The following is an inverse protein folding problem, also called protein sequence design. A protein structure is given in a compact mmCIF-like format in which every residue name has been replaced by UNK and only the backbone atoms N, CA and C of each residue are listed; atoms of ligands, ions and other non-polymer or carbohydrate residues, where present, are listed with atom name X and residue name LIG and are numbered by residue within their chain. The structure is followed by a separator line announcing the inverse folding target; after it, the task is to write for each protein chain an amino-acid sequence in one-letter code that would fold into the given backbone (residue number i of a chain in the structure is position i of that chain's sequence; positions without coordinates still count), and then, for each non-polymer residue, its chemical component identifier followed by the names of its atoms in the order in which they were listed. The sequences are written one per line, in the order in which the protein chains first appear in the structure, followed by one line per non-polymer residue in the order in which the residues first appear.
data_IF_345155492676
#
_entry.id   IF_345155492676
#
_cell.length_a   1.000
_cell.length_b   1.000
_cell.length_c   1.000
_cell.angle_alpha   90.00
_cell.angle_beta   90.00
_cell.angle_gamma   90.00
#
_symmetry.space_group_name_H-M   'P 1'
#
loop_
_entity.id
_entity.type
_entity.pdbx_description
1 polymer ?
#
# COMPACT_ATOMS: atom_id res chain seq x y z
N UNK A 1 20.55 -74.62 -35.82
CA UNK A 1 21.02 -73.84 -34.30
C UNK A 1 20.36 -71.92 -35.05
N UNK A 2 19.89 -71.37 -34.37
CA UNK A 2 19.05 -70.35 -34.57
C UNK A 2 19.67 -69.67 -33.63
N UNK A 3 20.29 -68.55 -33.88
CA UNK A 3 21.07 -67.61 -32.74
C UNK A 3 19.82 -66.59 -33.01
N UNK A 4 19.17 -65.98 -31.44
CA UNK A 4 17.79 -65.12 -31.26
C UNK A 4 19.63 -63.67 -30.53
N UNK A 5 19.51 -62.81 -31.35
CA UNK A 5 19.99 -61.51 -30.88
C UNK A 5 19.16 -60.77 -30.52
N UNK A 6 19.27 -60.61 -29.12
CA UNK A 6 17.99 -59.39 -28.51
C UNK A 6 18.63 -58.26 -28.05
N UNK A 7 17.87 -56.97 -28.83
CA UNK A 7 18.33 -55.90 -29.12
C UNK A 7 17.92 -54.87 -27.80
N UNK A 8 18.73 -54.90 -26.48
CA UNK A 8 18.30 -53.95 -25.65
C UNK A 8 17.92 -52.53 -25.65
N UNK A 9 16.96 -52.04 -25.91
CA UNK A 9 16.51 -50.59 -26.52
C UNK A 9 16.81 -49.92 -24.70
N UNK A 10 18.01 -49.33 -24.70
CA UNK A 10 18.23 -48.39 -23.91
C UNK A 10 17.02 -46.87 -23.94
N UNK A 11 15.93 -46.75 -23.09
CA UNK A 11 15.22 -45.26 -23.49
C UNK A 11 16.15 -44.79 -21.84
N UNK A 12 17.30 -43.63 -22.11
CA UNK A 12 17.52 -42.81 -21.88
C UNK A 12 16.70 -41.43 -21.38
N UNK A 13 15.62 -41.81 -20.36
CA UNK A 13 14.96 -40.65 -20.16
C UNK A 13 15.73 -39.78 -19.55
N UNK A 14 15.98 -38.50 -20.32
CA UNK A 14 16.39 -36.89 -19.93
C UNK A 14 14.90 -36.70 -18.85
N UNK A 15 15.26 -36.77 -17.23
CA UNK A 15 14.77 -35.66 -16.10
C UNK A 15 15.61 -34.33 -16.35
N UNK A 16 14.84 -33.54 -17.68
CA UNK A 16 14.60 -32.33 -16.85
C UNK A 16 14.31 -31.74 -15.45
N UNK A 17 15.45 -31.69 -14.73
CA UNK A 17 15.44 -31.39 -13.90
C UNK A 17 14.82 -29.82 -13.87
N UNK A 18 13.78 -29.12 -13.86
CA UNK A 18 13.80 -27.77 -13.58
C UNK A 18 14.27 -27.55 -12.15
N UNK A 19 15.87 -26.68 -12.18
CA UNK A 19 15.93 -26.35 -11.52
C UNK A 19 15.71 -24.97 -10.99
N UNK A 20 14.46 -25.55 -9.80
CA UNK A 20 14.38 -24.05 -9.11
C UNK A 20 15.68 -23.66 -8.50
N UNK A 21 15.68 -22.31 -9.36
CA UNK A 21 16.44 -21.52 -8.84
C UNK A 21 15.40 -20.76 -7.22
N UNK A 22 16.42 -21.63 -6.08
CA UNK A 22 15.62 -20.92 -5.04
C UNK A 22 16.74 -19.70 -4.47
N UNK A 23 16.39 -18.46 -5.10
CA UNK A 23 17.16 -17.70 -4.90
C UNK A 23 16.74 -16.96 -3.46
N UNK A 24 17.25 -16.66 -2.33
CA UNK A 24 16.62 -16.01 -1.22
C UNK A 24 15.25 -15.14 -1.43
N UNK A 25 14.34 -15.08 -1.01
CA UNK A 25 13.52 -14.34 -1.49
C UNK A 25 13.38 -13.01 -0.62
N UNK A 26 14.37 -13.02 0.54
CA UNK A 26 14.80 -11.81 0.82
C UNK A 26 15.68 -11.21 0.06
N UNK A 27 15.55 -9.98 -0.35
CA UNK A 27 16.52 -8.86 -0.94
C UNK A 27 16.77 -7.85 -0.59
N UNK A 28 17.77 -7.46 0.19
CA UNK A 28 18.66 -6.15 0.57
C UNK A 28 18.71 -5.20 0.00
N UNK A 29 18.02 -4.06 -0.63
CA UNK A 29 18.39 -3.09 -1.66
C UNK A 29 18.74 -2.12 -1.27
N UNK A 30 20.33 -1.47 -1.85
CA UNK A 30 20.80 -0.44 -1.27
C UNK A 30 20.50 0.90 -2.44
N UNK A 31 19.87 1.55 -1.99
CA UNK A 31 19.38 2.90 -2.33
C UNK A 31 20.47 3.84 -1.85
N UNK A 32 20.71 5.11 -3.37
CA UNK A 32 21.60 6.15 -3.01
C UNK A 32 20.52 7.47 -2.90
N UNK A 33 21.03 7.97 -2.02
CA UNK A 33 20.58 9.61 -1.45
C UNK A 33 21.50 10.60 -1.22
N UNK A 34 21.24 12.03 -1.23
CA UNK A 34 21.86 13.02 -1.08
C UNK A 34 22.65 13.54 -0.02
N UNK A 35 22.28 12.05 1.02
CA UNK A 35 22.34 11.79 2.38
C UNK A 35 23.76 10.99 2.75
N UNK A 36 23.73 9.65 1.86
CA UNK A 36 24.51 8.86 1.39
C UNK A 36 24.35 8.08 1.01
N UNK A 37 24.20 6.00 1.14
CA UNK A 37 23.65 4.97 0.99
C UNK A 37 22.73 4.15 1.99
N UNK A 38 22.20 4.05 1.74
CA UNK A 38 21.05 3.17 2.71
C UNK A 38 20.32 1.96 2.40
N UNK A 39 20.26 0.68 3.34
CA UNK A 39 19.07 -0.09 2.49
C UNK A 39 17.93 -0.43 3.15
N UNK A 40 17.33 -0.71 1.68
CA UNK A 40 15.84 -1.08 2.30
C UNK A 40 15.29 -2.54 2.04
N UNK A 41 14.77 -3.09 2.95
CA UNK A 41 14.52 -4.40 2.70
C UNK A 41 13.23 -4.43 1.89
N UNK A 42 13.30 -6.12 0.87
CA UNK A 42 12.28 -6.33 0.29
C UNK A 42 12.56 -7.87 0.55
N UNK A 43 10.88 -8.71 0.15
CA UNK A 43 10.26 -10.00 0.25
C UNK A 43 10.03 -10.53 -0.66
N UNK A 44 10.43 -11.36 -1.99
CA UNK A 44 9.50 -11.70 -2.80
C UNK A 44 8.84 -13.06 -2.72
N UNK A 45 7.60 -12.96 -2.76
CA UNK A 45 6.49 -14.39 -2.87
C UNK A 45 6.09 -14.47 -4.49
N UNK A 46 6.09 -15.80 -4.66
CA UNK A 46 5.88 -16.40 -6.49
C UNK A 46 6.55 -16.20 -6.99
N UNK A 47 6.39 -16.56 -8.27
CA UNK A 47 7.37 -16.84 -9.50
C UNK A 47 6.50 -16.69 -10.66
N UNK A 48 6.08 -15.52 -10.90
CA UNK A 48 5.57 -14.85 -12.54
C UNK A 48 6.06 -13.81 -13.03
N UNK A 49 6.09 -14.34 -14.25
CA UNK A 49 7.21 -13.51 -15.54
C UNK A 49 6.24 -12.28 -15.79
N UNK A 50 4.67 -11.99 -15.79
CA UNK A 50 4.23 -11.01 -15.77
C UNK A 50 2.98 -9.96 -15.32
N UNK A 51 2.90 -10.81 -13.68
CA UNK A 51 2.27 -10.45 -12.78
C UNK A 51 3.20 -10.36 -11.65
N UNK A 52 3.27 -9.10 -11.57
CA UNK A 52 5.02 -8.50 -10.33
C UNK A 52 4.03 -7.12 -10.01
N UNK A 53 3.25 -7.53 -8.37
CA UNK A 53 2.88 -7.04 -7.77
C UNK A 53 4.12 -6.31 -6.42
N UNK A 54 4.35 -4.86 -7.03
CA UNK A 54 5.31 -4.40 -5.57
C UNK A 54 4.10 -3.13 -4.80
N UNK A 55 4.37 -3.86 -3.39
CA UNK A 55 3.06 -3.83 -2.01
C UNK A 55 4.02 -2.32 -1.79
N UNK A 56 3.46 -1.16 -1.81
CA UNK A 56 3.48 0.22 -0.94
C UNK A 56 2.32 0.16 0.30
N UNK A 57 3.25 -0.03 1.57
CA UNK A 57 2.75 0.25 2.73
C UNK A 57 2.22 1.70 3.03
N UNK A 58 1.25 1.92 4.21
CA UNK A 58 0.25 2.91 4.59
C UNK A 58 1.77 3.69 5.32
N UNK A 59 0.74 4.19 6.15
CA UNK A 59 1.64 5.51 7.20
C UNK A 59 1.44 6.51 6.83
N UNK A 60 2.78 7.60 6.31
CA UNK A 60 4.13 6.93 6.32
C UNK A 60 4.84 6.56 7.48
N UNK A 61 5.83 5.65 7.26
CA UNK A 61 6.68 4.90 8.48
C UNK A 61 6.19 3.65 9.00
N UNK A 62 4.88 3.31 8.50
CA UNK A 62 4.40 1.48 8.86
C UNK A 62 5.51 0.71 8.00
N UNK A 63 4.74 -0.70 7.61
CA UNK A 63 5.36 -1.37 7.05
C UNK A 63 4.44 -2.55 6.93
N UNK A 64 4.92 -3.65 5.98
CA UNK A 64 4.89 -4.51 5.09
C UNK A 64 3.74 -5.40 6.07
N UNK A 65 3.95 -5.24 7.31
CA UNK A 65 3.21 -6.70 7.98
C UNK A 65 1.61 -6.79 7.98
N UNK A 66 1.20 -5.71 7.67
CA UNK A 66 -0.37 -5.64 7.65
C UNK A 66 -0.78 -6.68 6.10
N UNK A 67 0.19 -6.38 5.18
CA UNK A 67 0.06 -6.97 3.74
C UNK A 67 0.14 -8.35 4.22
N UNK A 68 0.62 -9.52 4.85
CA UNK A 68 0.53 -10.35 4.50
C UNK A 68 -0.65 -11.19 4.43
N UNK A 69 -2.15 -10.15 4.94
CA UNK A 69 -3.41 -11.12 4.18
C UNK A 69 -2.74 -11.75 3.06
N UNK A 70 -2.33 -11.08 2.05
CA UNK A 70 -2.26 -11.16 0.73
C UNK A 70 -1.52 -12.75 0.12
N UNK A 71 -0.76 -13.46 1.55
CA UNK A 71 -0.20 -14.75 1.42
C UNK A 71 -1.42 -15.72 1.40
N UNK A 72 -2.53 -15.65 1.78
CA UNK A 72 -3.55 -16.33 1.42
C UNK A 72 -4.51 -16.07 0.29
N UNK A 73 -3.95 -15.39 -0.81
CA UNK A 73 -4.81 -15.39 -1.83
C UNK A 73 -3.96 -14.73 -3.28
N UNK A 74 -3.22 -13.96 -3.48
CA UNK A 74 -1.92 -14.35 -4.57
C UNK A 74 -1.30 -15.12 -5.05
N UNK A 75 -1.22 -16.50 -3.64
CA UNK A 75 -0.30 -17.40 -4.72
C UNK A 75 -1.35 -18.27 -5.22
N UNK A 76 -2.38 -18.45 -4.93
CA UNK A 76 -3.22 -19.61 -5.31
C UNK A 76 -4.17 -19.18 -7.31
N UNK A 77 -3.62 -17.71 -6.75
CA UNK A 77 -3.67 -16.97 -8.45
C UNK A 77 -2.66 -16.76 -9.33
N UNK A 78 -1.27 -17.63 -8.80
CA UNK A 78 0.49 -17.31 -9.39
C UNK A 78 0.25 -16.15 -9.65
N UNK A 79 0.16 -14.73 -8.63
CA UNK A 79 0.52 -13.58 -8.54
C UNK A 79 1.84 -13.23 -8.14
N UNK A 80 3.07 -13.26 -8.56
CA UNK A 80 4.11 -12.73 -7.79
C UNK A 80 3.83 -11.37 -7.44
N UNK A 81 4.28 -11.38 -5.95
CA UNK A 81 4.27 -10.27 -4.86
C UNK A 81 5.78 -9.94 -4.56
N UNK A 82 5.79 -8.51 -3.85
CA UNK A 82 7.16 -8.03 -3.29
C UNK A 82 6.86 -7.72 -1.95
N UNK A 83 6.79 -7.86 -0.99
CA UNK A 83 7.19 -7.27 0.44
C UNK A 83 8.05 -5.81 0.17
N UNK A 84 8.10 -4.67 0.71
CA UNK A 84 8.94 -3.90 0.87
C UNK A 84 8.97 -2.93 1.78
N UNK A 85 9.77 -2.61 2.48
CA UNK A 85 10.13 -1.56 3.87
C UNK A 85 10.45 -0.41 3.38
N UNK A 86 9.86 0.16 3.43
CA UNK A 86 10.32 1.69 2.73
C UNK A 86 11.40 2.32 3.88
N UNK A 87 12.36 3.03 3.69
CA UNK A 87 13.53 3.78 4.06
C UNK A 87 12.54 4.74 5.76
N UNK A 88 13.21 4.04 6.45
CA UNK A 88 12.60 4.90 7.86
C UNK A 88 11.19 3.29 8.75
N UNK A 89 11.08 2.28 7.50
CA UNK A 89 10.44 1.74 8.26
C UNK A 89 10.93 0.30 8.88
N UNK A 90 10.39 -0.72 9.57
CA UNK A 90 10.51 -1.66 10.18
C UNK A 90 12.05 -2.72 9.95
N UNK A 91 12.04 -3.27 8.85
CA UNK A 91 13.29 -3.82 8.53
C UNK A 91 14.04 -3.16 7.41
N UNK A 92 13.92 -1.65 6.97
CA UNK A 92 14.61 -0.96 6.39
C UNK A 92 15.84 0.09 7.49
N UNK A 93 16.96 0.47 6.79
CA UNK A 93 17.59 1.58 7.64
C UNK A 93 16.65 2.61 8.31
N UNK A 94 17.03 3.37 9.36
CA UNK A 94 16.19 4.18 9.77
C UNK A 94 17.37 5.17 10.20
N UNK A 95 17.37 6.40 9.54
CA UNK A 95 18.65 7.29 9.45
C UNK A 95 18.13 8.22 10.22
N UNK A 96 17.07 8.37 10.64
CA UNK A 96 16.13 9.89 11.32
C UNK A 96 16.98 11.33 10.60
N UNK A 97 16.53 11.53 9.14
CA UNK A 97 17.27 12.46 8.70
C UNK A 97 15.65 13.40 7.76
N UNK A 98 15.24 14.30 8.08
CA UNK A 98 13.94 14.86 8.11
C UNK A 98 13.96 15.20 6.54
N UNK A 99 15.26 15.90 6.41
CA UNK A 99 15.22 15.87 5.00
C UNK A 99 14.90 14.70 3.53
N UNK A 100 14.70 13.68 4.07
CA UNK A 100 14.36 12.36 3.43
C UNK A 100 13.05 11.73 3.70
N UNK A 101 12.43 12.56 4.77
CA UNK A 101 10.82 12.68 5.06
C UNK A 101 10.07 13.24 3.31
N UNK A 102 9.76 13.27 2.23
CA UNK A 102 9.63 14.00 1.00
C UNK A 102 8.85 13.11 0.08
N UNK A 103 7.76 13.11 -0.40
CA UNK A 103 7.13 12.53 -1.83
C UNK A 103 8.20 12.20 -2.60
N UNK A 104 9.44 13.59 -3.09
CA UNK A 104 9.99 13.10 -3.83
C UNK A 104 11.10 12.17 -3.84
N UNK A 105 12.03 12.20 -2.28
CA UNK A 105 12.79 10.99 -2.12
C UNK A 105 11.56 9.82 -2.38
N UNK A 106 10.87 9.07 -1.72
CA UNK A 106 10.36 8.03 -2.02
C UNK A 106 9.84 7.63 -3.37
N UNK A 107 9.54 8.54 -3.88
CA UNK A 107 8.98 8.36 -5.55
C UNK A 107 10.66 7.53 -5.84
N UNK A 108 11.50 8.12 -5.98
CA UNK A 108 12.95 7.83 -6.29
C UNK A 108 13.27 6.32 -5.65
N UNK A 109 13.11 6.15 -4.32
CA UNK A 109 13.36 5.10 -3.33
C UNK A 109 12.61 4.06 -4.61
N UNK A 110 11.32 4.50 -4.72
CA UNK A 110 10.75 3.36 -5.53
C UNK A 110 11.11 2.79 -7.05
N UNK A 111 11.74 4.27 -7.67
CA UNK A 111 12.36 3.68 -8.78
C UNK A 111 13.69 2.48 -8.48
N UNK A 112 14.43 3.03 -7.73
CA UNK A 112 15.44 2.41 -7.55
C UNK A 112 15.40 1.05 -6.86
N UNK A 113 14.31 0.64 -6.15
CA UNK A 113 13.54 -0.53 -6.23
C UNK A 113 13.42 -1.76 -6.78
N UNK A 114 12.52 -0.41 -7.82
CA UNK A 114 12.28 -1.40 -9.26
C UNK A 114 12.88 -1.82 -9.85
N UNK A 115 14.29 -0.91 -10.34
CA UNK A 115 15.60 -1.22 -11.11
C UNK A 115 15.92 -2.54 -10.05
N UNK A 116 16.37 -2.60 -8.82
CA UNK A 116 17.51 -3.90 -8.71
C UNK A 116 16.22 -4.82 -8.29
N UNK A 117 14.93 -4.60 -8.66
CA UNK A 117 14.42 -6.28 -8.75
C UNK A 117 13.98 -6.56 -10.38
N UNK A 118 14.37 -5.35 -11.13
CA UNK A 118 13.90 -6.09 -12.56
C UNK A 118 12.69 -5.75 -13.17
N UNK A 119 12.07 -4.70 -12.59
CA UNK A 119 10.22 -4.81 -12.92
C UNK A 119 10.32 -3.77 -14.15
N UNK A 120 9.18 -3.62 -14.82
CA UNK A 120 9.71 -3.28 -15.86
C UNK A 120 8.02 -3.52 -16.45
N UNK A 121 7.73 -2.51 -17.34
CA UNK A 121 6.67 -2.38 -18.21
C UNK A 121 5.41 -3.46 -18.63
N UNK A 122 6.07 -4.48 -18.38
CA UNK A 122 5.92 -5.81 -19.22
C UNK A 122 5.14 -6.15 -18.29
N UNK A 123 5.67 -6.51 -16.74
CA UNK A 123 5.14 -7.00 -15.49
C UNK A 123 5.02 -6.15 -14.71
N UNK A 124 5.12 -5.11 -14.24
CA UNK A 124 5.10 -4.25 -13.23
C UNK A 124 3.77 -3.44 -12.80
N UNK A 125 3.06 -4.24 -11.69
CA UNK A 125 2.26 -3.85 -10.93
C UNK A 125 2.28 -3.04 -9.77
N UNK A 126 2.13 -1.70 -9.76
CA UNK A 126 2.70 -0.67 -8.27
C UNK A 126 1.17 -1.14 -7.56
N UNK A 127 1.00 -1.70 -6.28
CA UNK A 127 0.03 -1.01 -5.37
C UNK A 127 0.13 -0.68 -4.39
N UNK A 128 -0.45 0.75 -4.42
CA UNK A 128 -0.09 1.33 -3.38
C UNK A 128 -1.48 1.41 -2.07
N UNK A 129 -1.50 1.35 -0.66
CA UNK A 129 -2.30 1.45 -0.16
C UNK A 129 -2.32 3.09 1.05
N UNK A 130 -3.71 3.82 1.43
CA UNK A 130 -3.06 4.67 1.99
C UNK A 130 -1.93 5.79 1.84
N UNK A 131 -1.32 6.16 2.47
CA UNK A 131 0.05 6.42 1.77
C UNK A 131 1.27 6.32 0.68
N UNK A 132 0.67 5.15 0.69
CA UNK A 132 1.25 3.99 -0.21
C UNK A 132 0.47 4.64 -1.57
N UNK A 133 -0.86 4.99 -1.24
CA UNK A 133 -1.57 5.12 -3.04
C UNK A 133 -0.59 6.90 -3.45
N UNK A 134 -0.47 7.43 -2.25
CA UNK A 134 -0.01 8.81 -2.23
C UNK A 134 1.37 8.91 -3.37
N UNK A 135 1.71 8.09 -2.69
CA UNK A 135 3.28 7.64 -3.74
C UNK A 135 3.57 6.60 -4.81
N UNK A 136 2.37 5.95 -4.96
CA UNK A 136 1.57 4.92 -6.26
C UNK A 136 1.43 6.10 -7.66
N UNK A 137 0.41 7.01 -6.84
CA UNK A 137 -0.19 7.97 -7.73
C UNK A 137 1.53 8.81 -8.18
N UNK A 138 1.97 9.30 -7.36
CA UNK A 138 3.17 10.29 -7.81
C UNK A 138 4.33 10.07 -8.61
N UNK A 139 4.34 8.57 -7.94
CA UNK A 139 5.39 7.53 -9.15
C UNK A 139 4.80 7.42 -10.40
N UNK A 140 3.55 7.51 -10.78
CA UNK A 140 2.76 6.83 -11.91
C UNK A 140 2.85 8.52 -12.97
N UNK A 141 2.82 9.52 -12.38
CA UNK A 141 2.96 10.77 -12.84
C UNK A 141 4.09 11.12 -13.36
N UNK A 142 5.69 10.75 -12.68
CA UNK A 142 7.10 11.06 -13.21
C UNK A 142 7.20 9.55 -14.25
N UNK A 143 6.53 8.08 -13.89
CA UNK A 143 7.35 7.12 -14.30
C UNK A 143 6.69 6.22 -14.52
N UNK A 144 5.41 6.37 -15.02
CA UNK A 144 4.30 5.88 -15.78
C UNK A 144 4.38 4.83 -16.99
N UNK A 145 5.69 4.97 -17.53
CA UNK A 145 5.88 4.42 -18.78
C UNK A 145 6.71 3.05 -18.32
N UNK A 146 7.09 2.94 -17.02
CA UNK A 146 7.27 2.09 -16.33
C UNK A 146 6.88 1.10 -15.75
N UNK A 147 5.72 0.96 -15.98
CA UNK A 147 4.22 0.39 -15.16
C UNK A 147 3.24 -0.22 -15.96
N UNK A 148 3.23 -1.61 -15.99
CA UNK A 148 2.25 -2.66 -16.65
C UNK A 148 0.67 -1.71 -16.17
N UNK A 149 0.57 -1.24 -14.72
CA UNK A 149 -0.67 -1.03 -13.81
C UNK A 149 -0.07 -0.09 -12.59
N UNK A 150 -1.36 0.88 -12.09
CA UNK A 150 -1.65 1.29 -10.84
C UNK A 150 -2.97 1.12 -10.50
N UNK A 151 -2.30 0.69 -8.95
CA UNK A 151 -3.73 0.22 -8.32
C UNK A 151 -3.68 1.20 -6.99
N UNK A 152 -4.59 1.94 -6.71
CA UNK A 152 -4.29 2.41 -5.41
C UNK A 152 -5.74 2.51 -4.62
N UNK A 153 -5.50 1.89 -3.43
CA UNK A 153 -6.15 1.51 -2.50
C UNK A 153 -6.56 2.26 -1.32
N UNK A 154 -8.01 2.52 -0.81
CA UNK A 154 -8.01 3.46 -0.06
C UNK A 154 -7.39 4.61 0.48
N UNK A 155 -7.28 5.44 -0.92
CA UNK A 155 -6.98 6.95 -0.69
C UNK A 155 -7.47 7.90 -1.65
N UNK A 156 -7.37 8.68 -1.70
CA UNK A 156 -8.31 10.25 -2.77
C UNK A 156 -6.69 10.57 -2.87
N UNK A 157 -7.15 11.94 -3.91
CA UNK A 157 -6.30 12.80 -4.86
C UNK A 157 -5.73 13.29 -4.45
N UNK A 158 -6.62 14.19 -2.96
CA UNK A 158 -6.43 15.45 -2.66
C UNK A 158 -6.52 15.30 -0.95
N UNK A 159 -5.91 15.86 -0.29
CA UNK A 159 -5.67 16.36 1.22
C UNK A 159 -6.82 16.49 1.79
N UNK A 160 -6.70 18.30 0.81
CA UNK A 160 -7.51 19.04 1.20
C UNK A 160 -9.37 18.16 1.44
N UNK A 161 -9.43 17.63 0.41
CA UNK A 161 -10.62 17.15 0.27
C UNK A 161 -11.09 15.89 1.29
N UNK A 162 -9.42 15.17 1.61
CA UNK A 162 -10.00 13.93 2.63
C UNK A 162 -10.10 14.94 4.33
N UNK A 163 -9.70 16.33 4.44
CA UNK A 163 -10.05 16.78 5.40
C UNK A 163 -11.08 17.30 5.70
N UNK A 164 -11.82 17.78 4.12
CA UNK A 164 -12.80 18.22 4.49
C UNK A 164 -14.15 17.23 4.53
N UNK A 165 -14.05 15.57 4.10
CA UNK A 165 -14.37 14.48 4.63
C UNK A 165 -14.38 14.10 5.70
N UNK A 166 -13.71 14.15 7.07
CA UNK A 166 -13.06 13.89 7.83
C UNK A 166 -13.93 14.62 9.00
N UNK A 167 -13.98 16.36 8.11
CA UNK A 167 -14.24 17.30 9.29
C UNK A 167 -16.16 17.41 9.06
N UNK A 168 -16.69 17.32 8.13
CA UNK A 168 -17.75 17.69 7.38
C UNK A 168 -18.52 16.84 7.68
N UNK A 169 -18.24 15.11 7.55
CA UNK A 169 -19.05 13.81 7.60
C UNK A 169 -18.33 12.86 8.46
N UNK A 170 -17.47 12.46 8.91
CA UNK A 170 -16.96 11.41 9.62
C UNK A 170 -17.15 12.24 10.85
N UNK A 171 -16.46 13.08 11.17
CA UNK A 171 -16.29 13.76 12.65
C UNK A 171 -17.81 13.76 13.64
N UNK A 172 -19.26 14.10 12.58
CA UNK A 172 -20.20 14.46 12.86
C UNK A 172 -21.11 13.28 13.38
N UNK A 173 -20.22 12.28 12.62
CA UNK A 173 -20.81 10.75 13.44
C UNK A 173 -20.33 9.80 14.62
N UNK A 174 -19.43 10.98 15.24
CA UNK A 174 -18.99 10.89 17.23
C UNK A 174 -20.26 11.11 17.55
N UNK A 175 -20.00 10.80 19.24
CA UNK A 175 -20.65 11.58 19.85
C UNK A 175 -20.86 12.45 20.39
N UNK A 176 -21.59 13.37 20.44
CA UNK A 176 -21.12 15.11 20.41
C UNK A 176 -20.46 15.73 21.19
N UNK A 177 -20.47 14.65 22.50
CA UNK A 177 -19.76 15.23 23.80
C UNK A 177 -18.02 14.64 23.39
N UNK A 178 -17.74 13.84 22.80
CA UNK A 178 -16.68 13.36 22.12
C UNK A 178 -16.24 14.19 21.36
N UNK A 179 -16.78 14.69 20.36
CA UNK A 179 -16.64 15.24 19.23
C UNK A 179 -16.22 16.87 19.58
N UNK A 180 -17.05 17.54 20.63
CA UNK A 180 -16.61 18.74 21.59
C UNK A 180 -15.22 18.51 22.09
N UNK A 181 -15.10 17.75 23.27
CA UNK A 181 -13.67 17.46 23.90
C UNK A 181 -12.23 17.21 22.81
N UNK A 182 -12.57 16.61 21.80
CA UNK A 182 -11.56 16.72 20.39
C UNK A 182 -11.35 17.65 19.74
N UNK A 183 -12.43 18.56 19.45
CA UNK A 183 -12.21 19.84 18.80
C UNK A 183 -11.52 20.70 20.26
N UNK A 184 -11.83 20.69 21.18
CA UNK A 184 -10.56 21.37 22.63
C UNK A 184 -9.33 21.18 21.96
N UNK A 185 -8.74 19.92 22.19
CA UNK A 185 -7.73 19.67 21.54
C UNK A 185 -7.11 20.60 20.52
N UNK A 186 -7.73 20.27 19.22
CA UNK A 186 -7.51 21.14 17.81
C UNK A 186 -7.37 22.59 18.25
N UNK A 187 -8.44 22.98 18.97
CA UNK A 187 -8.35 24.26 18.41
C UNK A 187 -7.59 25.27 19.18
N UNK A 188 -6.07 24.76 20.29
CA UNK A 188 -5.04 24.69 21.27
C UNK A 188 -3.97 23.77 20.41
N UNK A 189 -4.25 23.29 19.34
CA UNK A 189 -3.33 22.42 18.49
C UNK A 189 -2.61 21.61 19.33
N UNK A 190 -3.02 20.97 20.17
CA UNK A 190 -2.54 19.96 21.11
C UNK A 190 -2.78 18.87 20.62
N UNK A 191 -1.95 17.92 19.52
CA UNK A 191 -2.73 17.18 18.54
C UNK A 191 -1.86 15.90 19.28
N UNK A 192 -0.38 16.20 20.26
CA UNK A 192 -0.08 15.31 20.43
C UNK A 192 0.04 14.37 21.59
N UNK A 193 -1.37 14.98 22.54
CA UNK A 193 -2.09 14.96 24.25
C UNK A 193 -2.32 13.66 24.11
N UNK A 194 -2.47 12.75 24.90
CA UNK A 194 -2.34 11.65 25.15
C UNK A 194 -3.85 11.07 25.05
N UNK A 195 -4.57 11.80 25.65
CA UNK A 195 -5.75 11.90 25.77
C UNK A 195 -6.94 12.01 24.51
N UNK A 196 -6.22 12.94 23.41
CA UNK A 196 -6.73 13.69 22.22
C UNK A 196 -7.17 12.13 21.17
N UNK A 197 -5.74 11.36 21.22
CA UNK A 197 -5.22 10.03 20.66
C UNK A 197 -5.90 9.08 20.78
N UNK A 198 -5.94 9.12 22.18
CA UNK A 198 -7.29 8.44 22.53
C UNK A 198 -8.61 8.12 22.51
N UNK A 199 -9.23 9.55 22.64
CA UNK A 199 -10.26 9.46 22.12
C UNK A 199 -10.73 9.36 20.81
N UNK A 200 -9.55 9.97 19.58
CA UNK A 200 -9.85 9.14 18.02
C UNK A 200 -9.86 7.36 18.26
N UNK A 201 -8.81 6.86 18.92
CA UNK A 201 -8.17 5.50 19.12
C UNK A 201 -9.56 5.03 18.93
N UNK A 202 -10.46 5.01 19.93
CA UNK A 202 -11.41 4.55 20.72
C UNK A 202 -12.70 4.49 20.25
N UNK A 203 -13.34 5.86 19.10
CA UNK A 203 -14.17 6.00 19.03
C UNK A 203 -14.53 5.75 17.21
N UNK A 204 -13.25 6.46 16.32
CA UNK A 204 -13.22 7.00 15.32
C UNK A 204 -12.58 5.54 14.25
N UNK A 205 -11.56 5.22 14.97
CA UNK A 205 -10.68 4.23 14.65
C UNK A 205 -11.83 2.60 14.67
N UNK A 206 -12.59 2.31 15.32
CA UNK A 206 -13.07 0.91 15.00
C UNK A 206 -14.74 1.23 13.82
N UNK A 207 -14.80 2.65 13.81
CA UNK A 207 -15.84 3.13 12.55
C UNK A 207 -14.92 2.68 11.48
N UNK A 208 -14.18 3.97 11.25
CA UNK A 208 -13.59 4.06 9.62
C UNK A 208 -12.16 3.27 9.18
N UNK A 209 -11.30 3.43 10.32
CA UNK A 209 -9.91 2.37 10.29
C UNK A 209 -9.92 0.93 10.08
N UNK A 210 -10.41 0.39 11.25
CA UNK A 210 -10.68 -1.59 11.24
C UNK A 210 -12.14 -1.76 11.55
N UNK A 211 -12.92 -2.24 11.13
CA UNK A 211 -14.44 -2.34 11.42
C UNK A 211 -14.53 -3.72 12.29
N UNK A 212 -13.22 -4.51 12.73
CA UNK A 212 -13.05 -5.60 13.24
C UNK A 212 -12.47 -4.70 14.84
N UNK A 213 -13.25 -5.52 16.09
CA UNK A 213 -13.05 -5.20 17.54
C UNK A 213 -11.78 -4.66 17.42
N UNK A 214 -10.75 -4.35 17.96
CA UNK A 214 -9.34 -4.10 18.30
C UNK A 214 -8.99 -5.48 19.11
N UNK A 215 -9.70 -5.38 20.13
CA UNK A 215 -9.25 -6.91 20.87
C UNK A 215 -9.15 -8.26 19.66
N UNK A 216 -9.39 -8.39 18.56
CA UNK A 216 -9.69 -9.19 17.59
C UNK A 216 -9.32 -9.03 16.52
N UNK A 217 -8.36 -7.83 16.40
CA UNK A 217 -7.73 -7.59 14.99
C UNK A 217 -6.21 -8.27 14.85
N UNK A 218 -6.06 -8.94 14.04
CA UNK A 218 -4.97 -9.93 13.88
C UNK A 218 -3.35 -9.05 13.85
N UNK A 219 -2.79 -9.99 14.46
CA UNK A 219 -1.19 -9.93 15.12
C UNK A 219 -0.45 -9.04 14.24
N UNK A 220 -0.86 -9.63 12.56
CA UNK A 220 0.62 -8.81 12.02
C UNK A 220 -0.47 -7.17 11.49
N UNK A 221 -1.49 -6.85 11.81
CA UNK A 221 -2.39 -5.51 11.51
C UNK A 221 -1.38 -5.23 12.78
N UNK A 222 -2.12 -5.68 14.54
CA UNK A 222 -1.79 -4.94 15.68
C UNK A 222 0.22 -5.01 15.33
N UNK A 223 0.96 -5.54 15.35
CA UNK A 223 2.20 -5.51 14.73
C UNK A 223 2.55 -4.40 13.78
N UNK A 224 2.05 -3.91 12.99
CA UNK A 224 1.61 -2.76 11.94
C UNK A 224 2.04 -1.96 12.22
N UNK A 225 0.59 -1.35 13.28
CA UNK A 225 0.20 -0.49 13.96
C UNK A 225 1.30 0.24 15.02
N UNK A 226 2.04 -0.71 15.62
CA UNK A 226 2.65 -0.92 16.90
C UNK A 226 4.21 -0.30 16.54
N UNK A 227 4.33 -0.61 15.52
CA UNK A 227 5.98 -0.50 14.88
C UNK A 227 5.58 0.62 13.46
N UNK A 228 5.03 1.34 13.79
CA UNK A 228 4.93 2.88 12.67
C UNK A 228 6.25 3.94 13.23
N UNK A 229 6.68 4.16 12.56
CA UNK A 229 7.86 5.01 12.73
C UNK A 229 7.22 6.44 12.88
N UNK A 230 6.80 6.85 14.14
CA UNK A 230 5.83 8.07 14.85
C UNK A 230 6.20 9.28 14.22
N UNK A 231 7.91 9.35 14.14
CA UNK A 231 8.57 10.57 13.47
C UNK A 231 8.32 11.11 12.50
N UNK A 232 8.00 9.76 11.55
CA UNK A 232 7.68 10.31 10.23
C UNK A 232 6.61 10.24 10.16
N UNK A 233 5.50 9.39 10.25
CA UNK A 233 3.96 9.57 10.43
C UNK A 233 3.58 10.70 11.16
N UNK A 234 4.69 11.52 11.98
CA UNK A 234 4.04 12.54 12.39
C UNK A 234 3.97 14.00 11.75
N UNK A 235 5.63 13.99 11.10
CA UNK A 235 5.93 15.10 10.20
C UNK A 235 5.16 15.17 8.88
N UNK A 236 4.70 13.57 8.18
CA UNK A 236 4.40 13.47 7.20
C UNK A 236 2.57 13.60 6.92
N UNK A 237 2.29 13.01 7.82
CA UNK A 237 0.78 12.72 8.00
C UNK A 237 0.06 13.29 9.14
N UNK A 238 0.47 13.64 10.16
CA UNK A 238 0.19 14.30 11.87
C UNK A 238 0.49 12.86 12.26
N UNK A 239 -0.95 13.41 13.59
CA UNK A 239 -1.08 12.15 14.81
C UNK A 239 -1.73 11.07 14.48
N UNK A 240 -2.64 11.17 13.60
CA UNK A 240 -4.05 10.64 13.70
C UNK A 240 -5.02 10.08 12.08
N UNK A 241 -5.55 8.94 11.94
CA UNK A 241 -6.38 8.91 10.72
C UNK A 241 -7.29 10.00 10.62
N UNK A 242 -8.18 10.80 12.03
CA UNK A 242 -8.66 11.92 12.02
C UNK A 242 -8.73 12.79 11.48
N UNK A 243 -7.63 13.07 9.85
CA UNK A 243 -7.17 14.54 9.22
C UNK A 243 -5.67 14.66 9.18
N UNK A 244 -5.35 15.02 8.02
CA UNK A 244 -3.87 15.71 8.13
C UNK A 244 -3.89 17.30 8.71
N UNK A 245 -3.39 16.96 10.09
CA UNK A 245 -3.36 18.24 10.66
C UNK A 245 -2.19 19.12 10.92
N UNK A 246 -2.22 19.87 11.51
CA UNK A 246 -1.08 20.98 11.85
C UNK A 246 0.19 21.32 10.59
N UNK A 247 1.16 21.23 11.02
CA UNK A 247 2.48 21.35 9.96
C UNK A 247 2.69 19.88 9.00
N UNK A 248 1.50 19.29 9.11
CA UNK A 248 2.26 17.81 8.44
C UNK A 248 2.34 18.36 7.31
N UNK A 249 3.34 17.63 6.13
CA UNK A 249 3.76 18.43 4.94
C UNK A 249 3.11 18.03 3.97
N UNK A 250 1.94 16.56 4.18
CA UNK A 250 1.11 16.05 3.13
C UNK A 250 0.04 17.17 3.25
N UNK A 251 -0.01 18.20 3.81
CA UNK A 251 -1.63 18.51 4.07
C UNK A 251 -2.24 19.52 2.76
N UNK A 252 -1.41 19.51 2.13
CA UNK A 252 -1.71 20.46 0.83
C UNK A 252 -1.71 19.77 -0.47
N UNK A 253 -1.38 18.42 -0.31
CA UNK A 253 -1.01 17.57 -1.65
C UNK A 253 -2.38 17.52 -1.90
N UNK A 254 -2.52 17.92 -3.43
CA UNK A 254 -3.46 17.81 -4.29
C UNK A 254 -3.39 17.64 -6.13
N UNK A 255 -3.87 16.49 -6.43
CA UNK A 255 -3.37 16.32 -7.60
C UNK A 255 -4.33 15.65 -8.64
N UNK A 256 -5.67 16.37 -7.88
CA UNK A 256 -6.87 15.95 -8.89
C UNK A 256 -6.75 16.45 -10.29
N UNK A 257 -6.29 17.54 -10.54
CA UNK A 257 -5.74 18.24 -12.33
C UNK A 257 -5.01 17.05 -13.20
N UNK A 258 -4.00 16.49 -12.46
CA UNK A 258 -2.78 15.74 -12.99
C UNK A 258 -3.63 14.28 -13.26
N UNK A 259 -4.54 13.58 -12.59
CA UNK A 259 -5.11 12.59 -12.70
C UNK A 259 -5.37 11.96 -14.75
N UNK A 260 -5.85 12.88 -15.65
CA UNK A 260 -5.26 12.93 -16.62
C UNK A 260 -4.84 12.51 -17.82
N UNK A 261 -3.52 13.27 -16.55
CA UNK A 261 -2.19 12.62 -17.40
C UNK A 261 -1.73 11.05 -17.23
N UNK A 262 -2.83 10.25 -16.25
CA UNK A 262 -2.37 8.80 -16.44
C UNK A 262 -3.08 7.91 -17.21
N UNK A 263 -2.11 7.24 -18.17
CA UNK A 263 -2.59 6.50 -19.58
C UNK A 263 -2.90 4.86 -19.37
N UNK A 264 -2.03 4.77 -18.53
CA UNK A 264 -1.67 2.92 -17.72
C UNK A 264 -2.97 2.45 -16.99
N UNK A 265 -3.52 1.27 -17.45
CA UNK A 265 -4.69 0.69 -16.41
C UNK A 265 -4.42 1.26 -14.94
N UNK A 266 -5.69 1.62 -14.53
CA UNK A 266 -5.55 2.33 -13.42
C UNK A 266 -6.90 1.55 -12.01
N UNK A 267 -6.83 1.25 -11.09
CA UNK A 267 -7.80 0.31 -10.23
C UNK A 267 -7.62 1.68 -9.17
N UNK A 268 -8.85 1.89 -8.44
CA UNK A 268 -9.13 2.65 -7.40
C UNK A 268 -10.38 1.60 -6.16
N UNK A 269 -9.74 1.37 -5.39
CA UNK A 269 -10.30 0.67 -4.17
C UNK A 269 -10.78 1.47 -3.31
N UNK A 270 -12.31 1.29 -3.24
CA UNK A 270 -12.96 1.98 -2.09
C UNK A 270 -13.67 1.33 -1.03
N UNK A 271 -13.60 1.94 -0.12
CA UNK A 271 -14.90 1.28 0.53
C UNK A 271 -15.57 2.11 1.44
N UNK A 272 -16.65 1.36 1.77
CA UNK A 272 -18.11 2.27 2.22
C UNK A 272 -18.08 3.31 3.55
N UNK A 273 -17.07 2.85 4.44
CA UNK A 273 -16.77 3.17 6.00
C UNK A 273 -15.42 3.72 6.27
N UNK A 274 -14.89 4.16 5.05
CA UNK A 274 -13.06 4.59 5.11
C UNK A 274 -13.27 5.55 5.70
N UNK A 275 -11.95 6.07 6.11
CA UNK A 275 -11.42 7.76 6.44
C UNK A 275 -11.54 8.62 5.22
N UNK A 276 -11.63 7.57 4.03
CA UNK A 276 -11.23 8.56 2.63
C UNK A 276 -12.75 8.63 2.16
N UNK A 277 -12.93 9.51 1.22
CA UNK A 277 -14.66 9.47 0.88
C UNK A 277 -14.31 8.53 -0.58
N UNK A 278 -15.20 7.61 -0.18
CA UNK A 278 -15.54 6.48 -1.32
C UNK A 278 -15.77 7.33 -2.80
N UNK A 279 -16.61 8.28 -2.79
CA UNK A 279 -17.07 9.32 -3.81
C UNK A 279 -15.99 9.86 -4.50
N UNK A 280 -14.93 10.38 -4.01
CA UNK A 280 -13.87 10.82 -4.72
C UNK A 280 -12.84 9.30 -5.01
N UNK A 281 -12.89 8.86 -4.28
CA UNK A 281 -12.16 7.37 -4.70
C UNK A 281 -13.18 7.04 -6.48
N UNK A 282 -14.27 6.85 -6.52
CA UNK A 282 -14.57 6.77 -7.30
C UNK A 282 -14.51 7.31 -8.85
N UNK A 283 -14.38 9.23 -8.35
CA UNK A 283 -14.78 10.01 -8.91
C UNK A 283 -13.00 10.22 -9.57
N UNK A 284 -12.00 9.66 -8.72
CA UNK A 284 -10.61 9.62 -8.83
C UNK A 284 -10.21 8.44 -10.22
N UNK A 285 -11.25 7.12 -10.58
CA UNK A 285 -10.86 6.56 -11.61
C UNK A 285 -11.72 6.99 -12.54
N UNK A 286 -12.55 7.75 -12.33
CA UNK A 286 -13.35 8.14 -13.80
C UNK A 286 -12.43 8.72 -14.73
N UNK A 287 -11.59 9.78 -13.74
CA UNK A 287 -10.88 10.73 -14.27
C UNK A 287 -9.56 10.07 -15.05
N UNK A 288 -9.13 9.42 -14.65
CA UNK A 288 -8.12 8.24 -15.29
C UNK A 288 -8.56 7.64 -16.87
N UNK A 289 -7.70 8.00 -17.99
CA UNK A 289 -8.56 7.01 -19.04
C UNK A 289 -8.81 5.55 -19.49
N UNK A 290 -8.05 4.86 -18.27
CA UNK A 290 -8.26 3.37 -18.61
C UNK A 290 -8.79 3.31 -16.65
N UNK A 291 -9.13 3.63 -16.30
CA UNK A 291 -9.69 3.85 -14.94
C UNK A 291 -10.87 3.07 -14.64
N UNK A 292 -10.45 1.65 -13.49
CA UNK A 292 -11.98 0.70 -13.07
C UNK A 292 -12.10 1.36 -11.29
N UNK A 293 -13.29 1.55 -10.76
CA UNK A 293 -13.61 1.21 -9.63
C UNK A 293 -13.83 0.09 -9.06
N UNK A 294 -13.13 -0.01 -7.83
CA UNK A 294 -13.86 -1.37 -7.12
C UNK A 294 -14.48 -0.98 -5.59
N UNK A 295 -15.53 -1.00 -5.62
CA UNK A 295 -16.38 -0.55 -4.08
C UNK A 295 -16.38 -1.77 -3.08
N UNK A 296 -15.65 -1.46 -1.77
CA UNK A 296 -15.80 -2.77 -0.89
C UNK A 296 -16.86 -1.74 0.12
N UNK A 297 -18.19 -2.76 0.09
CA UNK A 297 -19.55 -2.20 0.61
C UNK A 297 -19.50 -2.15 2.33
N UNK A 298 -18.31 -2.96 2.80
CA UNK A 298 -18.22 -3.66 4.30
C UNK A 298 -17.12 -2.90 4.82
N UNK A 299 -16.46 -2.71 4.03
CA UNK A 299 -15.05 -2.14 4.39
C UNK A 299 -14.83 -0.92 5.09
N UNK A 300 -13.60 -0.90 5.82
CA UNK A 300 -12.96 0.83 5.90
C UNK A 300 -12.21 0.47 5.18
N UNK A 301 -10.70 1.60 6.02
CA UNK A 301 -9.40 1.86 5.64
C UNK A 301 -8.80 0.30 5.29
N UNK A 302 -8.71 -0.07 6.15
CA UNK A 302 -8.17 -1.75 5.78
C UNK A 302 -9.17 -2.43 5.26
N UNK A 303 -9.43 -2.11 4.33
CA UNK A 303 -10.79 -3.26 3.52
C UNK A 303 -10.40 -4.38 3.18
N UNK A 304 -8.91 -4.84 3.17
CA UNK A 304 -8.58 -6.09 2.63
C UNK A 304 -8.60 -6.99 4.00
N UNK A 305 -9.16 -6.42 4.67
CA UNK A 305 -9.06 -7.20 6.20
C UNK A 305 -10.68 -7.20 6.45
N UNK A 306 -11.12 -6.09 6.21
CA UNK A 306 -12.48 -6.15 6.90
C UNK A 306 -13.75 -6.72 5.86
N UNK A 307 -13.30 -6.55 4.66
CA UNK A 307 -14.34 -6.92 3.43
C UNK A 307 -13.68 -7.32 2.32
N UNK A 308 -12.56 -8.51 2.66
CA UNK A 308 -11.47 -8.97 2.38
C UNK A 308 -11.75 -9.72 0.67
N UNK A 309 -13.10 -10.42 1.11
CA UNK A 309 -13.67 -11.45 0.21
C UNK A 309 -14.02 -10.39 -1.01
N UNK A 310 -14.80 -9.04 -0.91
CA UNK A 310 -14.56 -8.24 -1.96
C UNK A 310 -13.78 -7.67 -2.69
N UNK A 311 -12.62 -7.51 -1.70
CA UNK A 311 -11.33 -6.87 -2.06
C UNK A 311 -10.30 -7.63 -2.90
N UNK A 312 -10.14 -8.57 -2.69
CA UNK A 312 -9.35 -9.31 -3.31
C UNK A 312 -10.16 -10.27 -4.45
N UNK A 313 -11.45 -10.39 -4.69
CA UNK A 313 -12.08 -11.04 -6.10
C UNK A 313 -12.21 -9.89 -6.73
N UNK A 314 -12.67 -8.65 -6.56
CA UNK A 314 -12.37 -7.43 -7.28
C UNK A 314 -10.87 -7.03 -7.89
N UNK A 315 -9.91 -7.24 -6.62
CA UNK A 315 -8.41 -6.87 -7.37
C UNK A 315 -7.52 -7.79 -8.26
N UNK A 316 -7.96 -9.60 -8.02
CA UNK A 316 -7.58 -10.26 -8.54
C UNK A 316 -8.19 -10.46 -10.01
N UNK A 317 -9.52 -9.99 -10.24
CA UNK A 317 -10.28 -9.71 -11.58
C UNK A 317 -9.45 -8.71 -12.01
N UNK A 318 -9.38 -7.47 -11.66
CA UNK A 318 -8.67 -7.14 -12.65
C UNK A 318 -6.81 -6.87 -12.95
N UNK A 319 -6.28 -7.68 -11.72
CA UNK A 319 -4.66 -7.89 -11.92
C UNK A 319 -4.92 -9.39 -13.48
N UNK A 320 -6.15 -10.06 -13.31
CA UNK A 320 -6.49 -10.98 -14.44
C UNK A 320 -6.57 -10.25 -15.62
N UNK A 321 -7.06 -9.32 -15.61
CA UNK A 321 -7.55 -8.50 -17.45
C UNK A 321 -6.03 -7.75 -17.56
N UNK A 322 -4.95 -7.74 -17.34
CA UNK A 322 -3.79 -7.18 -17.39
C UNK A 322 -2.73 -8.38 -18.39
#
# INVERSE_FOLDING_TARGET
MINKFFLALICVIFLNSCEFNNADPIKIIKITTEHGDFNVWTKRTGNNPTKKVLLLHGGPGANHQYFKIFDSYFPNENIEYYYYDQLGSTLSDNPQIEDLWTIEHYVEEVEQVRKSLGLNKDNFILLGHSWGGILGIEYALKYQKNLKALIVSNMVPSVPDYNNYAKNVLALQLDPNILKEIRSYEAVQDYTNENYLKLIHDNYYPKHVMRIPAANWPEDVSNAFAEINFPIYLKMQGPSEFGIVGDASLKNWDVTEDLKKLEIPFLSIGAKYDTMDPIQMEWMANEVQNGFYLNCPNGSHMAMWDDKENYFAGLINFINTL
#
